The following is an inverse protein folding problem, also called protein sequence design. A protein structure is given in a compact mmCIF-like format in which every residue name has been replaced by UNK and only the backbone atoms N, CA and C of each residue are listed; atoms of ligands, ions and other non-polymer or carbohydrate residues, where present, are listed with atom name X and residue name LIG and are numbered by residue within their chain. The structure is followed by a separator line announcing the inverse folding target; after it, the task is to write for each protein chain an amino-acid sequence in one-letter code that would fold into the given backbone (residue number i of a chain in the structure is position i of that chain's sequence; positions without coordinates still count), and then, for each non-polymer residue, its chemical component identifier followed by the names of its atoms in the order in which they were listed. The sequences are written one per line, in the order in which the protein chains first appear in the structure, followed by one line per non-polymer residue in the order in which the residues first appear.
data_IF_603839278191
#
_entry.id   IF_603839278191
#
_cell.length_a   1.000
_cell.length_b   1.000
_cell.length_c   1.000
_cell.angle_alpha   90.00
_cell.angle_beta   90.00
_cell.angle_gamma   90.00
#
_symmetry.space_group_name_H-M   'P 1'
#
loop_
_entity.id
_entity.type
_entity.pdbx_description
1 polymer ?
#
# COMPACT_ATOMS: atom_id res chain seq x y z
N UNK A 1 12.40 4.51 -19.03
CA UNK A 1 11.32 4.04 -18.27
C UNK A 1 11.20 4.58 -16.89
N UNK A 2 9.47 4.39 -16.74
CA UNK A 2 9.53 4.86 -15.48
C UNK A 2 9.48 4.29 -14.05
N UNK A 3 9.07 4.41 -13.12
CA UNK A 3 10.49 3.82 -11.89
C UNK A 3 9.10 3.80 -11.16
N UNK A 4 8.65 2.31 -10.67
CA UNK A 4 7.78 2.02 -9.51
C UNK A 4 7.91 1.47 -8.57
N UNK A 5 7.79 1.95 -7.16
CA UNK A 5 7.96 1.36 -6.18
C UNK A 5 6.74 0.74 -5.23
N UNK A 6 6.77 -0.31 -4.79
CA UNK A 6 5.81 -1.47 -4.34
C UNK A 6 6.16 -2.18 -2.79
N UNK A 7 5.42 -1.43 -1.97
CA UNK A 7 5.46 -2.29 -0.58
C UNK A 7 4.44 -3.53 -0.23
N UNK A 8 5.32 -4.53 0.46
CA UNK A 8 4.55 -6.15 0.70
C UNK A 8 4.24 -6.88 -0.96
N UNK A 9 5.31 -6.85 -1.74
CA UNK A 9 5.05 -7.35 -2.37
C UNK A 9 5.48 -9.07 -2.73
N UNK A 10 5.97 -9.73 -1.33
CA UNK A 10 5.78 -11.02 -1.15
C UNK A 10 4.76 -12.50 -1.81
N UNK A 11 3.50 -11.61 -1.50
CA UNK A 11 2.08 -12.22 -1.94
C UNK A 11 0.81 -10.89 -2.15
N UNK A 12 0.06 -12.10 -2.42
CA UNK A 12 -1.27 -11.23 -2.65
C UNK A 12 -0.86 -10.37 -3.55
N UNK A 13 -1.65 -9.20 -3.25
CA UNK A 13 -2.05 -7.87 -4.96
C UNK A 13 -0.49 -7.60 -4.99
N UNK A 14 0.38 -7.45 -3.83
CA UNK A 14 1.85 -6.64 -4.22
C UNK A 14 3.05 -7.64 -5.47
N UNK A 15 2.39 -9.00 -4.91
CA UNK A 15 3.04 -9.77 -6.12
C UNK A 15 2.66 -9.71 -7.49
N UNK A 16 1.03 -9.63 -7.58
CA UNK A 16 0.55 -9.95 -8.53
C UNK A 16 1.16 -8.24 -9.46
N UNK A 17 0.88 -7.31 -8.67
CA UNK A 17 1.28 -6.01 -9.13
C UNK A 17 2.77 -5.91 -9.69
N UNK A 18 3.83 -6.77 -9.45
CA UNK A 18 5.18 -7.00 -9.48
C UNK A 18 5.22 -7.63 -10.89
N UNK A 19 4.24 -8.77 -10.87
CA UNK A 19 3.91 -9.26 -12.60
C UNK A 19 3.86 -8.12 -13.76
N UNK A 20 2.68 -7.60 -13.20
CA UNK A 20 2.13 -6.62 -14.37
C UNK A 20 2.60 -5.69 -14.66
N UNK A 21 3.28 -4.87 -13.91
CA UNK A 21 4.50 -3.84 -13.69
C UNK A 21 5.51 -4.42 -14.46
N UNK A 22 6.23 -5.60 -14.42
CA UNK A 22 7.65 -6.28 -14.91
C UNK A 22 7.00 -6.74 -16.12
N UNK A 23 5.56 -6.87 -16.36
CA UNK A 23 5.48 -7.16 -17.89
C UNK A 23 5.35 -6.35 -19.04
N UNK A 24 4.68 -4.82 -18.16
CA UNK A 24 5.06 -3.53 -18.76
C UNK A 24 6.16 -3.01 -19.12
N UNK A 25 7.43 -3.43 -18.77
CA UNK A 25 8.63 -2.85 -18.76
C UNK A 25 8.96 -2.24 -17.76
N UNK A 26 8.39 -1.78 -16.67
CA UNK A 26 8.66 -0.80 -15.55
C UNK A 26 9.56 -0.95 -15.22
N UNK A 27 10.57 -0.21 -14.49
CA UNK A 27 11.53 -0.44 -13.57
C UNK A 27 10.39 -0.95 -12.07
N UNK A 28 10.41 -2.12 -11.58
CA UNK A 28 10.06 -1.88 -10.20
C UNK A 28 10.66 -2.18 -9.29
N UNK A 29 10.67 -1.87 -8.04
CA UNK A 29 11.58 -1.84 -6.71
C UNK A 29 10.53 -2.39 -5.85
N UNK A 30 10.71 -3.44 -5.37
CA UNK A 30 10.12 -4.35 -4.39
C UNK A 30 10.37 -4.04 -2.96
N UNK A 31 9.81 -3.58 -2.13
CA UNK A 31 9.80 -3.29 -0.56
C UNK A 31 8.89 -4.66 -0.03
N UNK A 32 10.28 -5.40 0.42
CA UNK A 32 9.76 -7.19 1.23
C UNK A 32 10.16 -7.46 2.19
N UNK A 33 9.67 -8.22 3.47
CA UNK A 33 10.37 -8.31 4.05
C UNK A 33 11.09 -10.01 3.64
N UNK A 34 9.96 -10.72 2.58
CA UNK A 34 10.95 -11.94 1.87
C UNK A 34 10.70 -11.71 0.83
N UNK A 35 12.09 -12.11 0.67
CA UNK A 35 12.89 -11.74 -0.84
C UNK A 35 12.78 -12.80 -1.76
N UNK A 36 12.45 -14.41 -1.46
CA UNK A 36 12.47 -15.36 -1.88
C UNK A 36 11.51 -15.55 -3.25
N UNK A 37 10.49 -15.10 -2.78
CA UNK A 37 9.38 -14.73 -3.34
C UNK A 37 8.86 -14.13 -4.94
N UNK A 38 10.36 -13.20 -4.89
CA UNK A 38 9.88 -12.55 -6.39
C UNK A 38 10.47 -13.15 -7.20
N UNK A 39 10.09 -13.03 -8.73
CA UNK A 39 10.72 -13.47 -9.60
C UNK A 39 11.78 -12.68 -9.98
N UNK A 40 13.30 -13.40 -10.65
CA UNK A 40 14.35 -12.67 -10.77
C UNK A 40 14.05 -12.00 -12.55
N UNK A 41 14.54 -10.47 -12.69
CA UNK A 41 14.63 -10.14 -13.57
C UNK A 41 15.05 -8.49 -13.92
N UNK A 42 15.36 -8.51 -15.05
CA UNK A 42 16.11 -6.99 -15.18
C UNK A 42 15.52 -5.85 -14.67
N UNK A 43 14.72 -5.88 -15.16
CA UNK A 43 13.72 -5.04 -14.63
C UNK A 43 12.85 -5.11 -13.08
N UNK A 44 13.52 -5.70 -12.36
CA UNK A 44 13.18 -5.89 -11.20
C UNK A 44 14.06 -5.96 -10.12
N UNK A 45 13.90 -5.10 -8.93
CA UNK A 45 14.57 -4.88 -7.92
C UNK A 45 14.12 -4.94 -6.73
N UNK A 46 14.31 -5.87 -5.72
CA UNK A 46 13.95 -6.22 -4.88
C UNK A 46 14.83 -6.20 -3.26
N UNK A 47 14.37 -5.31 -2.51
CA UNK A 47 15.00 -4.67 -1.24
C UNK A 47 13.91 -5.41 0.06
N UNK A 48 14.80 -5.86 0.85
CA UNK A 48 14.78 -6.25 2.43
C UNK A 48 13.87 -4.88 3.18
N UNK A 49 13.22 -4.88 3.18
CA UNK A 49 12.31 -3.80 4.08
C UNK A 49 11.02 -4.49 5.10
N UNK A 50 11.31 -3.99 6.36
CA UNK A 50 10.43 -3.58 7.19
C UNK A 50 9.98 -2.10 7.76
N UNK A 51 8.68 -2.30 7.31
CA UNK A 51 7.80 -0.67 7.73
C UNK A 51 7.79 -0.74 8.78
N UNK A 52 7.94 -1.06 9.83
CA UNK A 52 7.86 -1.09 11.61
C UNK A 52 9.68 -0.31 11.90
N UNK A 53 10.32 -0.69 11.32
CA UNK A 53 11.61 0.34 11.55
C UNK A 53 12.11 1.30 10.55
N UNK A 54 12.21 2.29 11.21
CA UNK A 54 12.53 3.67 10.73
C UNK A 54 14.14 3.09 10.08
N UNK A 55 15.20 2.66 10.22
CA UNK A 55 16.57 2.03 10.10
C UNK A 55 16.23 1.29 8.63
N UNK A 56 15.46 0.57 8.49
CA UNK A 56 14.92 -0.65 7.43
C UNK A 56 14.25 0.13 6.15
N UNK A 57 13.57 1.26 6.64
CA UNK A 57 13.07 2.10 5.47
C UNK A 57 13.91 3.00 4.67
N UNK A 58 14.47 3.83 5.85
CA UNK A 58 15.50 4.68 5.36
C UNK A 58 16.79 3.85 4.43
N UNK A 59 17.35 2.75 4.81
CA UNK A 59 18.13 1.45 3.86
C UNK A 59 17.34 1.39 2.58
N UNK A 60 16.11 1.10 2.48
CA UNK A 60 15.04 1.02 1.64
C UNK A 60 15.68 2.25 0.32
N UNK A 61 15.17 3.67 0.85
CA UNK A 61 15.10 4.86 0.68
C UNK A 61 16.75 4.90 -0.35
N UNK A 62 17.74 4.61 0.43
CA UNK A 62 19.10 4.84 -0.02
C UNK A 62 19.65 4.06 -1.11
N UNK A 63 19.26 2.91 -0.73
CA UNK A 63 19.20 1.67 -2.49
C UNK A 63 18.44 2.47 -3.78
N UNK A 64 16.78 2.69 -3.20
CA UNK A 64 16.29 3.69 -4.50
C UNK A 64 16.95 4.74 -4.40
N UNK A 65 17.79 5.85 -4.15
CA UNK A 65 18.02 6.90 -4.70
C UNK A 65 19.65 6.78 -5.17
N UNK A 66 20.22 5.69 -5.15
CA UNK A 66 21.42 5.13 -5.47
C UNK A 66 21.20 4.56 -7.00
N UNK A 67 19.91 4.01 -7.02
CA UNK A 67 19.93 3.04 -7.91
C UNK A 67 19.19 4.22 -9.38
N UNK A 68 18.05 4.68 -8.50
CA UNK A 68 17.37 5.33 -10.18
C UNK A 68 17.27 7.01 -9.48
N UNK A 69 17.16 7.38 -10.58
CA UNK A 69 17.35 8.78 -10.59
C UNK A 69 15.82 9.66 -10.29
N UNK A 70 14.96 9.04 -9.77
CA UNK A 70 13.58 9.77 -9.74
C UNK A 70 12.08 8.37 -9.01
N UNK A 71 11.31 8.41 -8.79
CA UNK A 71 10.10 7.23 -9.07
C UNK A 71 9.26 8.51 -9.51
N UNK A 72 8.30 7.93 -10.15
CA UNK A 72 7.11 7.98 -10.64
C UNK A 72 5.58 7.54 -9.66
N UNK A 73 5.92 6.27 -9.46
CA UNK A 73 4.58 5.83 -8.57
C UNK A 73 5.03 4.91 -7.69
N UNK A 74 4.27 5.07 -6.25
CA UNK A 74 4.83 4.81 -5.03
C UNK A 74 3.42 4.41 -4.63
N UNK A 75 3.05 2.72 -4.42
CA UNK A 75 1.76 1.74 -4.09
C UNK A 75 2.14 1.16 -2.65
N UNK A 76 1.63 1.89 -1.95
CA UNK A 76 2.03 1.49 0.14
C UNK A 76 0.47 0.82 -0.52
N UNK A 77 1.37 -0.91 -0.46
CA UNK A 77 0.27 -1.77 -0.94
C UNK A 77 0.14 -2.61 0.91
N UNK A 78 2.24 -2.57 1.44
CA UNK A 78 1.85 -3.40 2.45
C UNK A 78 0.71 -2.93 3.68
N UNK A 79 0.28 -4.21 4.59
CA UNK A 79 -0.12 -4.41 5.61
C UNK A 79 -0.22 -4.86 6.45
N UNK A 80 -0.76 -4.73 7.75
CA UNK A 80 -0.59 -5.74 9.07
C UNK A 80 -2.42 -5.47 9.64
N UNK A 81 -2.67 -7.32 9.47
CA UNK A 81 -3.82 -7.19 10.33
C UNK A 81 -3.79 -7.85 11.38
N UNK A 82 -4.60 -7.41 12.57
CA UNK A 82 -4.63 -8.57 13.38
C UNK A 82 -5.96 -8.46 13.74
N UNK A 83 -6.77 -9.96 13.64
CA UNK A 83 -8.26 -9.90 13.87
C UNK A 83 -8.41 -10.85 15.56
N UNK A 84 -8.47 -10.21 16.58
CA UNK A 84 -9.07 -10.02 17.67
C UNK A 84 -10.34 -9.41 18.32
N UNK A 85 -11.05 -10.13 19.47
CA UNK A 85 -12.06 -9.17 19.98
C UNK A 85 -11.19 -7.87 21.06
N UNK A 86 -11.43 -6.61 20.94
CA UNK A 86 -11.76 -5.73 21.35
C UNK A 86 -10.80 -5.88 22.87
N UNK A 87 -11.31 -6.94 24.03
CA UNK A 87 -10.86 -6.90 25.30
C UNK A 87 -9.99 -7.35 25.11
N UNK A 88 -9.52 -8.15 24.43
CA UNK A 88 -7.77 -8.87 24.28
C UNK A 88 -7.02 -8.29 23.18
N UNK A 89 -7.06 -7.22 22.58
CA UNK A 89 -6.29 -6.72 21.71
C UNK A 89 -5.62 -5.62 22.60
N UNK A 90 -4.26 -5.76 22.77
CA UNK A 90 -3.32 -5.43 23.66
C UNK A 90 -3.21 -3.93 22.93
N UNK A 91 -1.97 -3.15 23.32
CA UNK A 91 -1.23 -1.90 23.23
C UNK A 91 -0.54 -2.37 22.11
N UNK A 92 0.52 -3.67 22.30
CA UNK A 92 1.33 -3.84 21.71
C UNK A 92 1.33 -4.29 20.08
N UNK A 93 -0.81 -5.05 19.89
CA UNK A 93 -1.48 -5.24 19.38
C UNK A 93 -1.21 -4.40 18.17
N UNK A 94 -2.14 -3.04 18.84
CA UNK A 94 -2.47 -1.64 17.83
C UNK A 94 -1.25 -0.95 17.66
N UNK A 95 0.28 -1.25 18.16
CA UNK A 95 1.39 -0.51 18.14
C UNK A 95 1.80 -1.07 16.96
N UNK A 96 1.83 -2.31 17.20
CA UNK A 96 2.79 -3.20 15.44
C UNK A 96 1.68 -2.96 14.01
N UNK A 97 0.07 -2.46 14.50
CA UNK A 97 -0.32 -2.39 12.95
C UNK A 97 0.07 -1.30 12.77
N UNK A 98 -0.33 -0.03 13.74
CA UNK A 98 -0.20 1.18 13.51
C UNK A 98 1.54 1.50 13.11
N UNK A 99 2.55 0.96 13.59
CA UNK A 99 4.23 1.02 12.73
C UNK A 99 3.76 0.34 11.60
N UNK A 100 3.00 -0.23 10.97
CA UNK A 100 2.92 -0.65 9.59
C UNK A 100 2.44 0.04 8.59
N UNK A 101 1.11 0.29 9.04
CA UNK A 101 0.28 0.79 8.53
C UNK A 101 -0.63 2.03 8.05
N UNK A 102 0.79 3.02 8.94
CA UNK A 102 0.53 4.51 9.09
C UNK A 102 1.92 5.43 9.01
N UNK A 103 2.43 4.35 10.43
CA UNK A 103 4.20 5.40 10.61
C UNK A 103 4.80 5.28 9.56
N UNK A 104 5.23 3.75 9.22
CA UNK A 104 6.37 3.10 8.18
C UNK A 104 6.00 3.86 6.83
N UNK A 105 4.35 4.01 6.66
CA UNK A 105 3.57 4.69 5.05
C UNK A 105 4.18 6.52 4.63
N UNK A 106 4.06 6.94 6.16
CA UNK A 106 4.47 8.24 6.52
C UNK A 106 6.03 8.21 6.48
N UNK A 107 6.96 7.61 6.75
CA UNK A 107 8.35 8.26 6.74
C UNK A 107 8.56 7.79 5.60
N UNK A 108 8.18 6.41 4.80
CA UNK A 108 9.22 6.02 3.64
C UNK A 108 8.18 7.03 2.58
N UNK A 109 6.89 7.79 2.52
CA UNK A 109 7.05 9.24 1.73
C UNK A 109 7.24 10.09 1.98
N UNK A 110 7.96 10.60 3.36
CA UNK A 110 9.10 11.80 3.60
C UNK A 110 9.87 11.34 3.41
N UNK A 111 10.52 10.42 3.42
CA UNK A 111 11.73 9.89 3.02
C UNK A 111 12.41 10.06 1.61
N UNK A 112 10.97 9.70 0.66
CA UNK A 112 10.88 9.69 -0.84
C UNK A 112 10.59 11.56 -1.15
N UNK A 113 10.70 12.19 -0.60
CA UNK A 113 9.88 13.53 -0.95
C UNK A 113 10.88 14.39 -1.95
N UNK A 114 12.15 14.19 -1.84
CA UNK A 114 12.92 14.41 -2.92
C UNK A 114 13.20 13.81 -4.32
N UNK A 115 13.10 12.70 -4.12
CA UNK A 115 13.32 11.40 -5.53
C UNK A 115 11.73 11.07 -5.84
N UNK A 116 11.13 11.84 -5.64
CA UNK A 116 9.48 11.91 -7.12
C UNK A 116 9.75 12.50 -7.99
N UNK A 117 9.28 11.75 -9.32
CA UNK A 117 9.48 12.97 -10.27
C UNK A 117 8.11 13.62 -10.56
N UNK A 118 7.85 14.83 -11.30
CA UNK A 118 7.27 15.69 -11.67
C UNK A 118 6.52 15.58 -13.19
N UNK A 119 5.41 14.80 -12.76
CA UNK A 119 4.20 14.47 -12.06
C UNK A 119 4.76 12.79 -11.17
N UNK A 120 4.25 13.01 -10.16
CA UNK A 120 4.41 11.53 -9.33
C UNK A 120 2.70 11.14 -9.24
N UNK A 121 3.08 9.69 -8.72
CA UNK A 121 1.39 9.22 -7.96
C UNK A 121 1.75 8.40 -6.97
N UNK A 122 1.52 9.00 -5.71
CA UNK A 122 1.23 8.20 -4.54
C UNK A 122 0.06 7.37 -4.25
N UNK A 123 -0.48 6.37 -4.31
CA UNK A 123 -1.48 5.59 -4.13
C UNK A 123 -1.14 4.77 -2.66
N UNK A 124 -2.02 5.11 -1.43
CA UNK A 124 -2.10 4.18 -0.21
C UNK A 124 -2.81 3.34 -0.60
N UNK A 125 -3.24 1.96 -0.10
CA UNK A 125 -4.15 0.56 -0.31
C UNK A 125 -4.64 0.97 1.74
N UNK A 126 -5.93 1.11 1.50
CA UNK A 126 -6.35 1.04 2.85
C UNK A 126 -7.61 -0.07 2.46
N UNK A 127 -8.45 0.49 3.53
CA UNK A 127 -9.64 -0.71 3.73
C UNK A 127 -11.33 0.03 3.24
N UNK A 128 -12.21 -0.54 3.24
CA UNK A 128 -13.53 0.33 3.49
C UNK A 128 -13.72 0.06 4.56
N UNK A 129 -13.09 -0.76 5.87
CA UNK A 129 -13.32 -0.74 7.03
C UNK A 129 -12.72 0.67 7.71
N UNK A 130 -11.92 1.38 7.12
CA UNK A 130 -11.26 2.60 7.65
C UNK A 130 -12.21 3.88 7.31
N UNK A 131 -13.20 3.69 6.40
CA UNK A 131 -14.27 4.57 5.97
C UNK A 131 -15.64 4.89 7.11
N UNK A 132 -15.24 6.07 7.44
CA UNK A 132 -16.82 6.70 8.39
C UNK A 132 -18.23 6.13 7.71
N UNK A 133 -18.73 5.46 8.59
CA UNK A 133 -20.23 4.65 8.23
C UNK A 133 -20.21 3.71 7.50
N UNK A 134 -19.16 2.94 6.98
CA UNK A 134 -19.26 1.68 6.25
C UNK A 134 -19.55 0.63 7.39
N UNK A 135 -19.25 -0.64 6.88
CA UNK A 135 -19.91 -1.91 7.29
C UNK A 135 -18.31 -2.03 8.46
N UNK A 136 -18.73 -2.44 9.74
CA UNK A 136 -17.32 -2.84 10.53
C UNK A 136 -17.11 -4.13 10.84
N UNK A 137 -15.97 -4.88 11.06
CA UNK A 137 -16.11 -6.01 11.69
C UNK A 137 -15.56 -6.55 12.98
N UNK A 138 -16.42 -6.80 13.43
CA UNK A 138 -15.52 -7.32 14.93
C UNK A 138 -13.95 -7.70 14.89
N UNK A 139 -13.53 -7.72 15.82
CA UNK A 139 -12.05 -8.02 15.57
C UNK A 139 -10.97 -7.16 14.90
N UNK A 140 -11.79 -6.04 14.31
CA UNK A 140 -10.56 -5.44 13.51
C UNK A 140 -10.05 -4.25 14.01
N UNK A 141 -10.57 -3.88 15.24
CA UNK A 141 -10.46 -2.64 15.82
C UNK A 141 -8.67 -1.57 15.67
N UNK A 142 -7.69 -2.50 15.84
CA UNK A 142 -6.69 -1.76 15.81
C UNK A 142 -6.20 -1.91 14.02
N UNK A 143 -6.88 -2.61 13.03
CA UNK A 143 -6.59 -2.65 11.60
C UNK A 143 -7.21 -1.55 11.41
N UNK A 144 -8.68 -1.78 11.29
CA UNK A 144 -9.81 -0.50 10.78
C UNK A 144 -9.11 0.53 10.94
N UNK A 145 -9.44 0.79 12.81
CA UNK A 145 -8.75 2.59 12.97
C UNK A 145 -7.39 2.94 12.23
N UNK A 146 -6.23 2.26 11.81
CA UNK A 146 -4.83 2.03 11.41
C UNK A 146 -5.56 2.39 9.36
N UNK A 147 -6.32 2.08 8.99
CA UNK A 147 -6.54 2.08 7.94
C UNK A 147 -7.29 3.95 8.17
N UNK A 148 -8.69 3.77 8.87
CA UNK A 148 -9.00 5.52 8.96
C UNK A 148 -7.79 6.34 9.32
N UNK A 149 -6.91 6.08 9.99
CA UNK A 149 -5.64 6.72 9.89
C UNK A 149 -5.01 7.22 8.60
N UNK A 150 -4.89 6.20 8.03
CA UNK A 150 -3.98 6.43 6.86
C UNK A 150 -5.04 6.89 5.85
N UNK A 151 -6.11 6.81 5.72
CA UNK A 151 -7.21 8.22 5.08
C UNK A 151 -7.06 9.20 5.30
N UNK A 152 -6.99 9.49 6.56
CA UNK A 152 -6.96 11.22 7.17
C UNK A 152 -5.43 11.43 6.46
N UNK A 153 -4.25 10.57 6.76
CA UNK A 153 -3.23 11.39 6.19
C UNK A 153 -2.89 11.36 4.77
N UNK A 154 -3.69 10.77 3.85
CA UNK A 154 -3.80 11.26 2.35
C UNK A 154 -4.04 12.43 2.20
N UNK A 155 -5.90 12.97 2.85
CA UNK A 155 -6.04 14.05 2.66
C UNK A 155 -5.13 15.51 3.12
N UNK A 156 -4.51 15.04 4.54
CA UNK A 156 -3.43 16.03 5.34
C UNK A 156 -2.41 16.21 4.01
N UNK A 157 -1.62 15.03 3.44
CA UNK A 157 -0.43 15.27 2.38
C UNK A 157 -1.14 15.68 1.37
N UNK A 158 -2.47 15.32 0.84
CA UNK A 158 -2.82 16.34 -0.43
C UNK A 158 -2.86 17.49 0.06
N UNK A 159 -3.00 18.46 1.22
CA UNK A 159 -3.16 19.90 1.16
C UNK A 159 -1.50 20.30 1.17
N UNK A 160 -1.09 19.30 1.80
CA UNK A 160 0.70 19.95 1.72
C UNK A 160 1.07 20.18 0.45
N UNK A 161 0.69 18.83 -0.28
CA UNK A 161 1.42 18.68 -1.48
C UNK A 161 1.07 19.52 -2.91
N UNK A 162 -0.15 19.96 -2.48
CA UNK A 162 -1.30 20.50 -4.08
C UNK A 162 -0.34 21.71 -4.70
N UNK A 163 0.24 22.27 -4.24
CA UNK A 163 1.33 23.00 -5.46
C UNK A 163 2.46 22.32 -5.70
N UNK A 164 2.50 21.22 -5.48
CA UNK A 164 3.60 20.45 -6.41
C UNK A 164 2.45 19.34 -7.15
N UNK A 165 3.38 18.71 -7.95
CA UNK A 165 3.39 17.71 -9.36
C UNK A 165 3.17 16.17 -8.29
N UNK A 166 3.02 16.09 -7.01
CA UNK A 166 2.72 14.91 -6.58
C UNK A 166 1.12 14.57 -5.94
N UNK A 167 0.60 13.95 -6.62
CA UNK A 167 -0.40 13.18 -6.70
C UNK A 167 -0.61 12.07 -5.69
N UNK A 168 -1.30 12.40 -4.87
CA UNK A 168 -1.98 11.78 -3.41
C UNK A 168 -3.06 10.61 -3.42
N UNK A 169 -3.62 9.67 -3.87
CA UNK A 169 -4.81 9.13 -3.75
C UNK A 169 -4.64 7.38 -2.55
N UNK A 170 -5.95 7.19 -1.87
CA UNK A 170 -6.70 6.20 -1.11
C UNK A 170 -7.29 4.96 -2.33
N UNK A 171 -6.80 3.86 -2.51
CA UNK A 171 -8.07 3.20 -2.51
C UNK A 171 -8.16 1.84 -1.37
N UNK A 172 -9.14 2.38 -0.89
CA UNK A 172 -10.20 1.78 0.29
C UNK A 172 -10.54 0.13 -0.40
N UNK A 173 -10.30 -0.48 -0.45
CA UNK A 173 -10.36 -1.76 -0.46
C UNK A 173 -11.17 -3.12 0.23
N UNK A 174 -12.29 -3.04 -0.66
CA UNK A 174 -13.33 -4.51 -0.17
C UNK A 174 -12.53 -5.91 0.12
N UNK A 175 -12.78 -6.64 0.09
CA UNK A 175 -12.24 -7.84 0.42
C UNK A 175 -11.74 -8.11 -1.01
N UNK A 176 -10.82 -8.88 -0.99
CA UNK A 176 -10.33 -9.53 -2.16
C UNK A 176 -9.61 -10.65 -1.15
N UNK A 177 -9.16 -11.67 -2.47
CA UNK A 177 -9.13 -13.20 -1.94
C UNK A 177 -7.60 -13.24 -1.88
N UNK A 178 -7.07 -13.05 -0.77
CA UNK A 178 -5.69 -13.04 -0.40
C UNK A 178 -5.35 -14.12 1.06
N UNK A 179 -4.33 -14.23 1.40
CA UNK A 179 -4.03 -14.93 2.46
C UNK A 179 -4.32 -14.07 4.07
N UNK A 180 -3.97 -13.00 3.96
CA UNK A 180 -4.25 -12.14 4.79
C UNK A 180 -5.61 -11.99 5.11
N UNK A 181 -6.73 -12.09 3.83
CA UNK A 181 -8.13 -11.89 4.48
C UNK A 181 -8.49 -13.93 4.66
N UNK A 182 -8.05 -14.85 4.26
CA UNK A 182 -7.86 -16.28 4.40
C UNK A 182 -7.31 -16.62 5.69
N UNK A 183 -6.20 -15.69 6.68
CA UNK A 183 -5.98 -15.44 7.59
C UNK A 183 -7.06 -15.67 8.65
N UNK A 184 -7.15 -14.18 8.21
CA UNK A 184 -7.96 -13.21 9.44
C UNK A 184 -9.90 -13.80 9.64
N UNK A 185 -10.22 -14.33 8.55
CA UNK A 185 -11.56 -14.65 8.43
C UNK A 185 -11.52 -16.31 7.41
N UNK A 186 -11.08 -17.49 8.43
CA UNK A 186 -11.25 -18.67 7.59
C UNK A 186 -12.02 -19.21 7.29
N UNK A 187 -12.31 -19.85 5.48
CA UNK A 187 -13.68 -20.06 4.90
C UNK A 187 -14.27 -19.35 4.33
N UNK A 188 -14.21 -18.04 4.62
CA UNK A 188 -14.45 -16.84 3.75
C UNK A 188 -13.99 -16.54 2.34
N UNK A 189 -15.07 -16.39 1.40
CA UNK A 189 -14.61 -16.45 0.24
C UNK A 189 -14.85 -14.54 -0.79
N UNK A 190 -13.64 -14.24 -0.69
CA UNK A 190 -13.92 -12.48 -1.65
C UNK A 190 -14.76 -12.66 -2.81
N UNK A 191 -15.26 -11.72 -3.57
CA UNK A 191 -15.68 -11.91 -4.80
C UNK A 191 -15.10 -11.44 -5.79
N UNK A 192 -13.89 -11.28 -5.44
CA UNK A 192 -12.16 -10.42 -6.13
C UNK A 192 -11.11 -11.31 -5.75
N UNK A 193 -10.73 -12.16 -6.81
CA UNK A 193 -8.91 -12.61 -6.62
C UNK A 193 -8.00 -10.98 -6.72
N UNK A 194 -6.90 -11.79 -6.03
CA UNK A 194 -5.83 -10.50 -5.80
C UNK A 194 -5.28 -10.20 -6.97
N UNK A 195 -5.63 -10.60 -8.41
CA UNK A 195 -4.87 -10.23 -9.85
C UNK A 195 -5.98 -9.48 -10.23
N UNK A 196 -7.31 -9.42 -9.80
CA UNK A 196 -8.19 -8.52 -10.83
C UNK A 196 -8.26 -7.43 -9.71
N UNK A 197 -7.87 -7.26 -8.65
CA UNK A 197 -7.55 -5.87 -7.83
C UNK A 197 -6.03 -5.56 -8.16
N UNK A 198 -5.23 -6.15 -8.41
CA UNK A 198 -3.95 -5.87 -9.06
C UNK A 198 -4.63 -4.83 -10.70
N UNK A 199 -4.82 -5.69 -11.50
CA UNK A 199 -5.30 -5.26 -12.79
C UNK A 199 -5.65 -3.83 -12.33
N UNK A 200 -7.40 -3.84 -11.67
CA UNK A 200 -7.45 -2.49 -11.19
C UNK A 200 -6.45 -1.09 -10.88
N UNK A 201 -5.91 -1.67 -9.81
CA UNK A 201 -5.03 -0.82 -9.33
C UNK A 201 -3.52 -0.46 -10.08
N UNK A 202 -3.25 -1.45 -10.99
CA UNK A 202 -2.31 -0.72 -12.38
C UNK A 202 -3.51 0.07 -12.92
N UNK A 203 -4.44 0.20 -13.96
CA UNK A 203 -4.91 1.18 -14.79
C UNK A 203 -5.45 2.67 -13.84
N UNK A 204 -5.44 2.46 -12.25
CA UNK A 204 -5.52 3.44 -11.65
C UNK A 204 -4.68 4.56 -11.29
N UNK A 205 -3.56 3.24 -11.31
CA UNK A 205 -2.35 4.18 -10.94
C UNK A 205 -1.50 4.86 -12.18
N UNK A 206 -2.02 4.18 -13.92
CA UNK A 206 -1.53 4.80 -14.10
C UNK A 206 -2.60 5.91 -15.41
N UNK A 207 -3.69 6.10 -14.87
CA UNK A 207 -4.63 7.00 -15.16
C UNK A 207 -5.24 7.77 -14.00
N UNK A 208 -5.70 7.28 -13.04
CA UNK A 208 -6.21 7.94 -11.88
C UNK A 208 -5.76 9.36 -11.44
N UNK A 209 -4.70 9.78 -11.78
CA UNK A 209 -4.46 11.10 -11.48
C UNK A 209 -4.85 11.80 -12.22
N UNK A 210 -5.27 11.56 -13.35
CA UNK A 210 -6.05 12.90 -14.37
C UNK A 210 -7.46 13.07 -13.95
N UNK A 211 -8.04 12.48 -12.92
CA UNK A 211 -9.07 12.70 -12.20
C UNK A 211 -9.35 12.90 -10.56
N UNK A 212 -8.63 12.58 -10.23
CA UNK A 212 -8.31 12.45 -8.46
C UNK A 212 -6.79 12.58 -8.13
N UNK A 213 -7.40 13.70 -7.31
CA UNK A 213 -6.21 13.92 -6.10
C UNK A 213 -6.56 14.43 -4.62
N UNK A 214 -6.38 13.75 -3.60
CA UNK A 214 -6.59 14.23 -2.23
C UNK A 214 -7.92 13.25 -2.28
N UNK A 215 -8.16 12.36 -2.76
CA UNK A 215 -9.12 11.43 -3.01
C UNK A 215 -9.18 9.85 -1.61
N UNK A 216 -10.17 9.81 -1.05
CA UNK A 216 -10.55 8.37 -0.50
C UNK A 216 -11.31 7.29 -1.49
N UNK A 217 -10.86 6.66 -2.33
CA UNK A 217 -12.12 6.38 -3.14
C UNK A 217 -12.49 4.29 -3.55
N UNK A 218 -13.70 4.36 -2.41
CA UNK A 218 -13.73 3.10 -2.30
C UNK A 218 -13.97 2.14 -2.93
N UNK A 219 -13.59 0.83 -3.12
CA UNK A 219 -13.38 -0.05 -4.51
C UNK A 219 -13.89 -1.56 -3.57
N UNK A 220 -14.85 -1.88 -3.87
CA UNK A 220 -15.51 -2.97 -3.58
C UNK A 220 -17.16 -2.67 -4.63
N UNK A 221 -17.60 -4.66 -4.64
CA UNK A 221 -18.43 -5.14 -5.25
C UNK A 221 -19.25 -5.20 -4.31
N UNK A 222 -19.12 -5.39 -2.88
CA UNK A 222 -19.94 -5.48 -2.05
C UNK A 222 -19.72 -4.58 -0.93
N UNK A 223 -21.42 -3.75 -0.53
CA UNK A 223 -20.94 -3.40 1.00
C UNK A 223 -20.91 -4.49 1.78
N UNK A 224 -19.79 -5.09 2.99
CA UNK A 224 -19.71 -5.42 3.42
C UNK A 224 -21.06 -5.13 4.68
#
# INVERSE_FOLDING_TARGET
MKNVVITGTSRGIGYELVQLYGAKNYNVICLTRDLSTIPNSKNISVVSTDLSSPESIKNAVDFINDKFSSVDILINNAGQLINKPFNKTSFTDFESVYKVNVFGVAELIRLLLKSFNSPAHIINISSIGGIVGSGKFSGLSAYSSSKGALNILTEMLYEEFKESDIIINTLALGAVQTEMLNNAFPGYKAPLSAKEMAEFILEFSLNGFKFFNGKIIPVSISNP
#
